data_IF_143549332909
#
_entry.id   IF_143549332909
#
_cell.length_a   1.000
_cell.length_b   1.000
_cell.length_c   1.000
_cell.angle_alpha   90.00
_cell.angle_beta   90.00
_cell.angle_gamma   90.00
#
_symmetry.space_group_name_H-M   'P 1'
#
loop_
_entity.id
_entity.type
_entity.pdbx_description
1 polymer ?
#
# COMPACT_ATOMS: atom_id res chain seq x y z
N UNK A 1 -13.49 7.17 -7.45
CA UNK A 1 -13.90 6.44 -5.92
C UNK A 1 -12.70 4.78 -6.17
N UNK A 2 -12.31 4.47 -5.43
CA UNK A 2 -11.43 3.28 -5.11
C UNK A 2 -11.35 2.12 -4.16
N UNK A 3 -11.03 1.22 -3.80
CA UNK A 3 -10.32 0.46 -2.71
C UNK A 3 -9.16 -0.11 -3.00
N UNK A 4 -8.35 -0.53 -1.52
CA UNK A 4 -7.46 -1.34 -1.92
C UNK A 4 -7.32 -2.03 -0.49
N UNK A 5 -5.64 -3.55 -1.02
CA UNK A 5 -6.58 -4.40 0.15
C UNK A 5 -4.64 -4.65 0.32
N UNK A 6 -4.45 -5.71 1.51
CA UNK A 6 -3.10 -5.60 1.42
C UNK A 6 -2.82 -7.24 2.68
N UNK A 7 -1.80 -7.74 1.97
CA UNK A 7 -1.41 -8.71 3.06
C UNK A 7 -0.07 -8.99 3.45
N UNK A 8 -0.19 -9.59 4.55
CA UNK A 8 1.52 -10.28 5.05
C UNK A 8 1.39 -11.15 5.78
N UNK A 9 2.09 -12.52 4.71
CA UNK A 9 1.86 -13.94 5.13
C UNK A 9 3.44 -14.53 5.34
N UNK A 10 3.10 -15.85 6.27
CA UNK A 10 4.52 -16.46 6.14
C UNK A 10 5.00 -17.33 4.73
N UNK A 11 4.14 -17.90 3.95
CA UNK A 11 4.09 -18.02 3.01
C UNK A 11 3.96 -16.98 1.38
N UNK A 12 3.46 -17.05 0.53
CA UNK A 12 2.87 -16.96 -0.72
C UNK A 12 2.18 -16.07 -0.05
N UNK A 13 1.78 -14.82 -0.48
CA UNK A 13 0.50 -13.94 -0.58
C UNK A 13 -0.13 -13.57 -1.44
N UNK A 14 0.02 -13.72 -2.96
CA UNK A 14 -0.61 -13.56 -4.04
C UNK A 14 -1.45 -13.91 -4.46
N UNK A 15 -2.59 -14.69 -3.85
CA UNK A 15 -3.58 -14.75 -3.96
C UNK A 15 -4.65 -14.65 -2.61
N UNK A 16 -4.19 -14.41 -1.68
CA UNK A 16 -4.66 -13.18 -0.74
C UNK A 16 -5.13 -11.49 -1.28
N UNK A 17 -3.99 -11.41 -1.55
CA UNK A 17 -4.18 -9.95 -2.15
C UNK A 17 -4.84 -10.01 -3.79
N UNK A 18 -4.87 -10.76 -4.20
CA UNK A 18 -5.97 -11.48 -5.74
C UNK A 18 -6.82 -10.78 -5.33
N UNK A 19 -8.00 -11.61 -4.52
CA UNK A 19 -9.30 -11.81 -3.80
C UNK A 19 -9.53 -11.24 -3.14
N UNK A 20 -8.53 -10.46 -2.14
CA UNK A 20 -8.82 -9.21 -1.26
C UNK A 20 -8.88 -7.82 -2.37
N UNK A 21 -7.96 -7.84 -3.39
CA UNK A 21 -8.44 -6.77 -4.37
C UNK A 21 -9.61 -6.93 -5.35
N UNK A 22 -9.96 -8.26 -6.04
CA UNK A 22 -10.94 -8.25 -6.61
C UNK A 22 -12.11 -7.72 -5.89
N UNK A 23 -12.39 -8.66 -4.41
CA UNK A 23 -13.64 -7.96 -3.43
C UNK A 23 -14.02 -6.83 -3.45
N UNK A 24 -12.99 -5.77 -3.99
CA UNK A 24 -13.07 -4.43 -3.74
C UNK A 24 -13.38 -3.86 -5.60
N UNK A 25 -13.33 -4.42 -6.43
CA UNK A 25 -13.90 -4.69 -7.87
C UNK A 25 -15.14 -3.57 -7.96
N UNK A 26 -16.28 -4.01 -7.02
CA UNK A 26 -17.58 -2.76 -7.41
C UNK A 26 -17.16 -1.62 -7.29
N UNK A 27 -16.25 -1.19 -6.09
CA UNK A 27 -15.99 0.23 -5.90
C UNK A 27 -15.02 0.90 -6.90
N UNK A 28 -15.26 0.46 -7.76
CA UNK A 28 -13.85 1.16 -9.44
C UNK A 28 -13.86 0.48 -9.95
N UNK A 29 -14.01 1.09 -11.82
CA UNK A 29 -14.05 0.09 -12.67
C UNK A 29 -13.10 0.50 -14.14
N UNK A 30 -12.11 1.34 -13.59
CA UNK A 30 -10.94 1.70 -14.99
C UNK A 30 -10.14 1.44 -14.89
N UNK A 31 -8.86 1.09 -13.48
CA UNK A 31 -7.70 0.62 -13.54
C UNK A 31 -8.11 -0.39 -12.13
N UNK A 32 -7.18 -1.77 -12.01
CA UNK A 32 -6.69 -2.20 -11.56
C UNK A 32 -5.08 -2.79 -11.15
N UNK A 33 -4.44 -2.82 -10.12
CA UNK A 33 -3.18 -3.11 -9.96
C UNK A 33 -2.76 -3.98 -8.63
N UNK A 34 -1.96 -4.34 -8.77
CA UNK A 34 -1.11 -5.02 -7.66
C UNK A 34 0.47 -5.05 -7.52
N UNK A 35 0.79 -4.96 -6.52
CA UNK A 35 2.44 -4.92 -6.07
C UNK A 35 2.72 -6.20 -5.08
N UNK A 36 3.88 -6.67 -5.45
CA UNK A 36 4.16 -7.82 -4.11
C UNK A 36 5.61 -7.69 -4.64
N UNK A 37 5.85 -7.71 -2.98
CA UNK A 37 7.70 -7.81 -2.78
C UNK A 37 8.12 -9.40 -1.96
N UNK A 38 9.02 -9.75 -2.70
CA UNK A 38 9.92 -10.88 -2.59
C UNK A 38 11.52 -10.70 -2.29
N UNK A 39 11.66 -11.44 -0.77
CA UNK A 39 13.29 -10.83 -0.57
C UNK A 39 13.94 -11.00 -1.89
N UNK A 40 13.78 -12.00 -2.61
CA UNK A 40 15.11 -12.89 -3.52
C UNK A 40 14.86 -11.67 -4.92
N UNK A 41 13.91 -11.50 -5.08
CA UNK A 41 13.28 -11.26 -6.66
C UNK A 41 12.96 -9.52 -6.65
N UNK A 42 12.52 -9.08 -5.42
CA UNK A 42 12.46 -7.75 -5.24
C UNK A 42 10.47 -7.10 -5.13
N UNK A 43 10.80 -6.36 -5.86
CA UNK A 43 8.97 -5.52 -6.11
C UNK A 43 8.61 -6.43 -7.18
N UNK A 44 7.64 -7.12 -7.93
CA UNK A 44 6.57 -6.84 -8.77
C UNK A 44 5.48 -6.24 -9.06
N UNK A 45 4.94 -5.82 -10.33
CA UNK A 45 3.88 -5.03 -10.09
C UNK A 45 3.21 -5.30 -11.65
N UNK A 46 1.89 -5.62 -11.33
CA UNK A 46 0.94 -5.11 -12.99
C UNK A 46 -0.31 -4.38 -12.46
N UNK A 47 -0.30 -3.61 -13.44
CA UNK A 47 -1.59 -2.45 -13.70
C UNK A 47 -2.73 -2.71 -15.12
N UNK A 48 -3.49 -3.06 -14.65
CA UNK A 48 -4.60 -3.56 -15.90
C UNK A 48 -5.44 -2.39 -16.11
N UNK A 49 -6.20 -1.97 -17.37
CA UNK A 49 -7.13 -1.20 -17.74
C UNK A 49 -8.60 -2.28 -17.45
N UNK A 50 -9.61 -2.43 -16.51
CA UNK A 50 -10.55 -3.06 -16.13
C UNK A 50 -11.99 -2.58 -16.65
N UNK A 51 -11.93 -1.56 -17.52
CA UNK A 51 -13.11 -1.01 -18.01
C UNK A 51 -13.88 -1.68 -18.81
N UNK A 52 -13.72 -2.72 -19.29
CA UNK A 52 -14.01 -3.53 -20.66
C UNK A 52 -13.75 -4.93 -20.21
N UNK A 53 -13.23 -5.63 -18.91
CA UNK A 53 -12.92 -6.94 -18.36
C UNK A 53 -12.57 -7.06 -17.21
N UNK A 54 -12.63 -7.69 -16.08
CA UNK A 54 -13.06 -7.86 -15.08
C UNK A 54 -11.66 -8.16 -14.70
N UNK A 55 -11.63 -7.23 -13.20
CA UNK A 55 -9.98 -7.80 -12.76
C UNK A 55 -9.56 -8.96 -12.80
N UNK A 56 -10.09 -10.04 -11.99
CA UNK A 56 -9.56 -11.70 -12.55
C UNK A 56 -9.47 -12.08 -13.58
N UNK A 57 -9.87 -11.71 -15.06
CA UNK A 57 -9.96 -12.07 -16.09
C UNK A 57 -8.36 -11.52 -16.74
N UNK A 58 -8.25 -10.30 -16.36
CA UNK A 58 -6.71 -9.08 -16.29
C UNK A 58 -5.53 -9.90 -15.94
N UNK A 59 -6.14 -10.07 -14.54
CA UNK A 59 -4.65 -10.40 -13.81
C UNK A 59 -4.57 -12.21 -13.76
N UNK A 60 -5.21 -12.82 -14.17
CA UNK A 60 -5.15 -14.60 -14.15
C UNK A 60 -3.95 -14.90 -15.14
N UNK A 61 -3.31 -14.37 -16.31
CA UNK A 61 -1.89 -14.64 -16.22
C UNK A 61 -0.98 -14.42 -15.35
N UNK A 62 -1.13 -13.04 -14.87
CA UNK A 62 0.08 -12.38 -13.82
C UNK A 62 0.62 -13.29 -12.74
N UNK A 63 -0.84 -13.84 -12.22
CA UNK A 63 -1.20 -14.74 -11.44
C UNK A 63 0.41 -15.87 -11.21
N UNK A 64 0.63 -15.91 -12.25
CA UNK A 64 1.74 -17.76 -12.37
C UNK A 64 3.24 -16.80 -12.20
N UNK A 65 2.88 -15.80 -12.74
CA UNK A 65 4.55 -14.64 -12.49
C UNK A 65 4.92 -14.09 -10.97
N UNK A 66 3.97 -13.91 -10.62
CA UNK A 66 3.67 -13.44 -9.04
C UNK A 66 4.48 -14.28 -8.00
N UNK A 67 5.08 -13.77 -6.99
CA UNK A 67 5.11 -14.74 -5.71
C UNK A 67 5.89 -13.24 -4.89
N UNK A 68 5.88 -13.93 -3.64
CA UNK A 68 6.21 -13.27 -2.25
C UNK A 68 5.33 -13.25 -1.25
N UNK A 69 5.94 -12.77 -0.05
CA UNK A 69 5.08 -12.63 1.68
C UNK A 69 4.47 -11.94 1.85
N UNK A 70 4.13 -10.48 1.02
CA UNK A 70 3.98 -9.46 1.27
C UNK A 70 3.50 -8.75 0.16
N UNK A 71 1.71 -8.20 0.27
CA UNK A 71 1.00 -7.74 -1.19
C UNK A 71 0.55 -6.38 -0.98
N UNK A 72 0.19 -5.86 -2.47
CA UNK A 72 -0.89 -4.69 -1.87
C UNK A 72 -1.44 -4.81 -3.19
N UNK A 73 -3.03 -4.28 -3.29
CA UNK A 73 -3.21 -4.17 -4.74
C UNK A 73 -4.26 -3.22 -4.45
N UNK A 74 -4.96 -2.23 -5.42
CA UNK A 74 -6.17 -1.21 -5.74
C UNK A 74 -6.36 -1.47 -7.12
N UNK A 75 -7.96 -0.84 -6.68
CA UNK A 75 -9.02 -0.46 -7.63
C UNK A 75 -8.85 1.00 -7.62
N UNK A 76 -9.13 1.34 -8.80
CA UNK A 76 -8.98 3.25 -9.00
C UNK A 76 -9.55 3.44 -10.07
N UNK A 77 -10.85 4.45 -9.76
CA UNK A 77 -11.06 4.81 -11.37
C UNK A 77 -10.71 6.46 -11.89
N UNK A 78 -9.00 6.52 -11.15
CA UNK A 78 -8.71 7.39 -11.68
C UNK A 78 -7.24 7.07 -12.41
N UNK A 79 -6.33 7.21 -11.14
CA UNK A 79 -5.27 6.65 -11.50
C UNK A 79 -4.41 5.60 -11.50
N UNK A 80 -3.51 5.23 -12.37
CA UNK A 80 -2.87 3.79 -12.42
C UNK A 80 -1.93 3.62 -11.16
N UNK A 81 -2.11 2.70 -10.21
CA UNK A 81 -1.76 2.20 -9.31
C UNK A 81 -1.31 1.19 -8.53
N UNK A 82 -0.65 0.25 -8.25
CA UNK A 82 0.37 0.95 -7.57
C UNK A 82 1.42 1.29 -8.14
N UNK A 83 1.71 2.49 -7.58
CA UNK A 83 3.45 3.17 -8.09
C UNK A 83 4.35 2.28 -7.31
N UNK A 84 5.66 2.22 -7.88
CA UNK A 84 7.08 2.22 -7.96
C UNK A 84 7.83 3.00 -7.23
N UNK A 85 8.13 3.70 -6.10
CA UNK A 85 9.25 4.81 -5.80
C UNK A 85 10.12 4.69 -5.05
N UNK A 86 11.41 4.64 -5.72
CA UNK A 86 12.53 4.48 -5.67
C UNK A 86 13.21 6.51 -5.25
N UNK A 87 13.54 6.65 -3.61
CA UNK A 87 13.88 7.43 -3.21
C UNK A 87 14.75 7.20 -2.21
N UNK A 88 15.52 8.31 -1.92
CA UNK A 88 16.15 8.10 -0.32
C UNK A 88 15.27 7.67 1.07
N UNK A 89 14.16 7.21 0.83
CA UNK A 89 13.29 6.45 2.21
C UNK A 89 13.68 4.81 1.41
N UNK A 90 13.97 4.48 0.11
CA UNK A 90 14.05 3.45 -0.16
C UNK A 90 13.68 2.74 -1.54
N UNK A 91 12.81 1.96 -1.67
CA UNK A 91 11.78 1.37 -2.78
C UNK A 91 11.16 0.79 -2.34
N UNK A 92 9.48 1.48 -2.56
CA UNK A 92 8.53 0.95 -2.10
C UNK A 92 7.52 1.12 -2.69
N UNK A 93 6.39 0.22 -2.71
CA UNK A 93 5.09 0.68 -3.75
C UNK A 93 3.92 1.43 -2.67
N UNK A 94 3.35 2.63 -3.68
CA UNK A 94 2.59 2.87 -2.73
C UNK A 94 1.00 3.21 -3.14
N UNK A 95 -0.15 3.09 -2.47
CA UNK A 95 -1.34 3.45 -3.52
C UNK A 95 -2.00 4.20 -2.42
N UNK A 96 -2.99 5.17 -2.71
CA UNK A 96 -4.04 6.10 -2.14
C UNK A 96 -4.81 5.83 -2.95
N UNK A 97 -6.01 6.38 -1.43
CA UNK A 97 -7.28 6.44 -2.30
C UNK A 97 -8.09 7.61 -1.57
N UNK A 98 -8.41 8.27 -2.37
CA UNK A 98 -9.48 9.97 -1.48
C UNK A 98 -9.06 10.90 -2.42
N UNK A 99 -9.57 11.98 -2.33
CA UNK A 99 -9.84 13.49 -3.42
C UNK A 99 -8.56 14.47 -2.37
N UNK A 100 -8.03 15.05 -3.12
CA UNK A 100 -6.93 16.25 -2.50
C UNK A 100 -7.60 17.13 -3.81
N UNK A 101 -8.03 18.53 -2.59
CA UNK A 101 -8.44 19.50 -3.16
C UNK A 101 -7.94 20.36 -3.62
N UNK A 102 -6.58 20.52 -2.75
CA UNK A 102 -5.56 21.49 -3.16
C UNK A 102 -4.31 21.00 -4.38
N UNK A 103 -4.78 20.26 -5.19
CA UNK A 103 -3.90 19.20 -5.63
C UNK A 103 -2.64 20.25 -6.59
N UNK A 104 -3.03 21.08 -7.10
CA UNK A 104 -3.17 22.25 -8.31
C UNK A 104 -1.95 22.95 -7.54
N UNK A 105 -2.25 23.57 -6.56
CA UNK A 105 -1.62 24.50 -5.42
C UNK A 105 -0.36 23.58 -4.63
N UNK A 106 -0.60 22.38 -4.49
CA UNK A 106 0.55 21.35 -4.12
C UNK A 106 1.96 21.46 -4.81
N UNK A 107 1.25 20.78 -6.41
CA UNK A 107 2.41 20.70 -7.58
C UNK A 107 2.47 21.97 -7.56
N UNK A 108 2.00 23.61 -7.88
CA UNK A 108 2.82 24.21 -8.15
C UNK A 108 3.68 24.50 -7.11
N UNK A 109 3.59 24.45 -6.04
CA UNK A 109 4.22 24.59 -4.40
C UNK A 109 5.89 23.77 -4.71
N UNK A 110 4.95 22.48 -4.95
CA UNK A 110 6.31 21.61 -5.33
C UNK A 110 7.81 21.97 -6.65
N UNK A 111 7.10 22.06 -7.61
CA UNK A 111 7.75 23.09 -8.77
C UNK A 111 8.77 24.52 -8.14
N UNK A 112 8.07 24.67 -7.50
CA UNK A 112 8.99 26.42 -6.86
C UNK A 112 10.13 26.03 -5.93
N UNK A 113 9.83 24.67 -5.17
CA UNK A 113 10.27 24.39 -3.90
C UNK A 113 11.44 23.38 -4.54
N UNK A 114 11.50 22.73 -4.81
CA UNK A 114 12.20 21.23 -5.76
C UNK A 114 12.80 21.65 -6.97
N UNK A 115 11.72 22.45 -8.21
CA UNK A 115 12.59 22.27 -9.49
C UNK A 115 12.50 20.88 -10.12
N UNK A 116 11.39 20.05 -9.41
CA UNK A 116 11.34 18.35 -10.08
C UNK A 116 10.21 18.23 -10.90
N UNK A 117 10.18 17.20 -11.53
CA UNK A 117 9.05 17.08 -12.41
C UNK A 117 8.32 15.70 -11.91
N UNK A 118 6.95 15.49 -12.06
CA UNK A 118 5.84 14.42 -11.88
C UNK A 118 6.02 13.53 -13.42
N UNK A 119 6.45 12.35 -13.56
CA UNK A 119 6.75 11.51 -14.31
C UNK A 119 5.23 10.59 -14.50
N UNK A 120 4.20 10.55 -13.42
CA UNK A 120 3.44 9.64 -13.66
C UNK A 120 2.02 10.64 -14.45
N UNK A 121 1.78 10.93 -15.20
CA UNK A 121 0.86 11.44 -15.79
C UNK A 121 -0.43 11.00 -15.97
N UNK A 122 -1.79 11.47 -15.82
CA UNK A 122 -3.55 10.46 -16.03
C UNK A 122 -3.74 11.60 -16.82
N UNK A 123 -4.44 11.54 -18.18
CA UNK A 123 -5.11 12.35 -18.87
C UNK A 123 -4.26 13.76 -18.81
N UNK A 124 -3.42 13.80 -18.95
CA UNK A 124 -2.89 15.74 -18.53
C UNK A 124 -2.68 15.94 -17.16
N UNK A 125 -3.26 15.20 -16.09
CA UNK A 125 -2.60 15.41 -14.99
C UNK A 125 -1.99 14.64 -13.90
N UNK A 126 -1.16 15.62 -13.28
CA UNK A 126 -0.26 14.79 -12.43
C UNK A 126 -0.91 13.84 -11.30
N UNK A 127 -0.75 12.84 -11.57
CA UNK A 127 -1.75 11.15 -11.12
C UNK A 127 -1.24 11.57 -9.09
N UNK A 128 -2.07 11.69 -8.52
CA UNK A 128 -2.59 11.92 -7.63
C UNK A 128 -1.53 10.92 -6.22
N UNK A 129 -1.47 9.90 -6.61
CA UNK A 129 -0.43 9.06 -5.76
C UNK A 129 0.77 9.37 -5.50
N UNK A 130 1.73 9.83 -7.28
CA UNK A 130 2.93 10.62 -7.07
C UNK A 130 3.00 11.19 -6.46
N UNK A 131 1.99 12.83 -6.48
CA UNK A 131 1.94 13.81 -5.64
C UNK A 131 1.85 13.25 -4.24
N UNK A 132 1.25 12.38 -3.44
CA UNK A 132 1.36 12.16 -1.89
C UNK A 132 2.86 11.63 -1.85
N UNK A 133 3.07 10.74 -2.95
CA UNK A 133 4.97 10.35 -2.39
C UNK A 133 5.67 11.35 -2.53
N UNK A 134 5.40 12.50 -3.44
CA UNK A 134 6.18 13.63 -3.35
C UNK A 134 6.21 14.47 -2.53
N UNK A 135 5.23 14.59 -1.35
CA UNK A 135 5.32 14.95 0.00
C UNK A 135 5.82 14.20 0.81
N UNK A 136 5.68 12.66 1.20
CA UNK A 136 6.33 12.22 1.67
C UNK A 136 7.23 12.37 1.59
N UNK A 137 8.12 12.22 0.40
CA UNK A 137 9.45 12.37 0.53
C UNK A 137 10.47 13.36 0.82
N UNK A 138 9.29 14.40 1.09
CA UNK A 138 10.42 15.31 1.52
C UNK A 138 10.15 15.77 3.11
N UNK A 139 10.32 14.27 4.09
CA UNK A 139 10.63 13.96 5.34
C UNK A 139 11.96 12.83 4.88
N UNK A 140 12.55 12.22 5.97
CA UNK A 140 13.40 11.78 6.47
C UNK A 140 13.60 10.07 6.72
N UNK A 141 11.62 9.94 7.22
CA UNK A 141 11.48 8.36 7.13
C UNK A 141 10.31 8.45 6.94
N UNK A 142 9.46 7.10 6.29
CA UNK A 142 8.23 7.03 5.96
C UNK A 142 6.93 7.39 6.78
N UNK A 143 7.48 7.75 8.02
CA UNK A 143 5.95 7.50 8.73
C UNK A 143 6.21 9.06 9.10
N UNK A 144 6.91 10.09 9.35
CA UNK A 144 6.76 11.64 9.45
C UNK A 144 6.75 12.06 8.06
N UNK A 145 7.10 11.49 7.10
CA UNK A 145 6.69 11.36 5.53
C UNK A 145 5.44 11.31 5.24
N UNK A 146 4.33 10.44 5.82
CA UNK A 146 3.29 9.77 5.86
C UNK A 146 2.39 11.27 6.57
N UNK A 147 2.36 11.61 7.86
CA UNK A 147 1.92 12.70 8.54
C UNK A 147 2.40 14.14 7.97
N UNK A 148 3.48 14.52 7.35
CA UNK A 148 3.48 15.52 6.25
C UNK A 148 2.64 15.91 5.39
N UNK A 149 2.19 14.46 4.42
CA UNK A 149 1.62 14.87 3.39
C UNK A 149 0.07 14.95 3.77
N UNK A 150 -0.51 14.27 5.13
CA UNK A 150 -1.71 14.40 5.55
C UNK A 150 -1.41 15.64 6.15
N UNK A 151 -0.93 16.40 6.55
CA UNK A 151 -0.98 17.46 6.94
C UNK A 151 -0.98 18.36 6.09
N UNK A 152 -0.43 18.25 4.77
CA UNK A 152 -0.51 19.17 3.70
C UNK A 152 -1.57 18.80 2.55
N UNK A 153 -2.20 18.17 2.73
CA UNK A 153 -3.48 17.58 2.04
C UNK A 153 -4.52 18.35 2.39
N UNK A 154 -5.56 18.87 1.68
CA UNK A 154 -6.50 19.67 2.07
C UNK A 154 -8.03 18.26 1.37
N UNK A 155 -8.51 17.69 2.07
CA UNK A 155 -8.92 16.58 1.42
C UNK A 155 -9.53 15.60 2.17
N UNK A 156 -9.35 13.98 1.30
CA UNK A 156 -9.14 12.97 1.85
C UNK A 156 -7.91 12.35 1.54
N UNK A 157 -6.80 11.60 2.23
CA UNK A 157 -5.95 10.44 1.64
C UNK A 157 -5.80 9.32 2.34
N UNK A 158 -6.25 8.38 2.05
CA UNK A 158 -5.67 7.25 2.67
C UNK A 158 -4.59 6.28 2.14
N UNK A 159 -3.57 6.22 2.92
CA UNK A 159 -2.54 5.72 1.81
C UNK A 159 -2.11 4.57 2.82
N UNK A 160 -1.19 3.84 1.73
CA UNK A 160 -0.85 2.37 1.96
C UNK A 160 0.62 2.11 1.10
N UNK A 161 1.31 1.69 1.63
CA UNK A 161 2.80 1.38 2.01
C UNK A 161 2.80 0.44 1.64
N UNK A 162 4.10 -0.51 0.94
CA UNK A 162 4.89 -1.91 0.80
C UNK A 162 6.01 -1.14 0.75
N UNK A 163 6.61 -1.71 1.69
CA UNK A 163 8.12 -1.50 1.69
C UNK A 163 8.52 -3.11 2.13
N UNK A 164 9.80 -2.94 1.99
CA UNK A 164 10.79 -3.78 2.15
C UNK A 164 10.76 -4.91 3.87
N UNK A 165 10.29 -4.35 4.75
CA UNK A 165 9.99 -4.61 6.41
C UNK A 165 8.43 -4.56 6.10
N UNK A 166 7.71 -4.20 5.52
CA UNK A 166 6.49 -5.12 5.51
C UNK A 166 4.88 -3.84 5.15
N UNK A 167 4.32 -3.20 5.61
CA UNK A 167 2.86 -2.82 4.89
C UNK A 167 2.87 -1.75 5.88
N UNK A 168 2.70 -0.54 5.40
CA UNK A 168 2.32 0.95 6.30
C UNK A 168 0.97 1.43 5.75
N UNK A 169 -0.03 1.54 6.90
CA UNK A 169 -1.47 1.71 6.35
C UNK A 169 -1.65 3.13 7.33
N UNK A 170 -2.25 4.09 6.78
CA UNK A 170 -2.32 4.79 7.17
C UNK A 170 -3.60 6.10 6.60
N UNK A 171 -4.35 6.11 7.39
CA UNK A 171 -6.22 6.70 7.65
C UNK A 171 -5.85 8.61 7.48
N UNK A 172 -6.78 9.09 6.35
CA UNK A 172 -6.79 10.51 6.30
C UNK A 172 -7.16 10.92 7.59
N UNK A 173 -7.18 12.05 8.24
CA UNK A 173 -7.09 12.86 9.59
C UNK A 173 -8.14 13.14 9.94
N UNK A 174 -9.10 13.20 8.78
CA UNK A 174 -10.98 13.27 9.59
C UNK A 174 -11.32 11.79 9.54
N UNK A 175 -11.15 10.65 8.60
CA UNK A 175 -11.02 9.20 9.08
C UNK A 175 -12.35 8.97 7.96
N UNK A 176 -12.62 10.13 6.92
CA UNK A 176 -13.67 9.78 6.28
C UNK A 176 -13.44 8.14 5.17
N UNK A 177 -12.42 7.56 4.99
CA UNK A 177 -12.63 6.73 4.26
C UNK A 177 -11.99 5.74 5.34
N UNK A 178 -12.93 4.21 6.18
CA UNK A 178 -12.61 3.49 6.73
C UNK A 178 -11.15 2.75 6.20
N UNK A 179 -10.94 1.82 7.08
CA UNK A 179 -9.79 1.22 7.12
C UNK A 179 -9.80 0.60 7.98
N UNK A 180 -9.67 -0.74 8.20
CA UNK A 180 -9.62 -1.73 8.87
C UNK A 180 -8.03 -3.07 9.09
N UNK A 181 -7.62 -2.93 9.74
CA UNK A 181 -6.64 -4.10 9.90
C UNK A 181 -7.08 -5.19 10.70
N UNK A 182 -6.78 -6.70 10.31
CA UNK A 182 -7.18 -8.08 10.76
C UNK A 182 -6.09 -8.59 11.01
N UNK A 183 -5.55 -9.60 12.09
CA UNK A 183 -4.76 -10.64 12.41
C UNK A 183 -5.63 -11.82 12.53
N UNK A 184 -5.18 -12.72 11.69
CA UNK A 184 -5.83 -14.35 11.40
C UNK A 184 -4.99 -15.17 12.74
N UNK A 185 -6.07 -15.50 13.46
CA UNK A 185 -5.17 -16.29 14.73
C UNK A 185 -5.21 -17.35 13.84
N UNK A 186 -4.73 -18.35 13.16
CA UNK A 186 -4.21 -19.86 12.78
C UNK A 186 -5.01 -20.44 14.15
N UNK A 187 -5.94 -21.64 13.75
CA UNK A 187 -6.47 -22.73 14.55
C UNK A 187 -4.80 -23.53 14.93
N UNK A 188 -4.54 -23.35 16.37
CA UNK A 188 -3.64 -24.45 16.55
C UNK A 188 -3.54 -25.74 15.58
N UNK A 189 -2.95 -25.86 15.35
CA UNK A 189 -2.46 -26.92 14.61
C UNK A 189 -1.38 -27.70 15.55
N UNK A 190 -0.93 -28.80 15.60
CA UNK A 190 -0.63 -29.86 16.79
C UNK A 190 0.85 -29.21 16.98
N UNK A 191 1.21 -29.71 18.28
CA UNK A 191 2.70 -28.86 18.77
C UNK A 191 3.76 -29.09 17.94
N UNK A 192 3.76 -29.82 17.05
CA UNK A 192 4.94 -30.37 16.08
C UNK A 192 4.98 -29.47 15.29
N UNK A 193 4.39 -29.13 14.63
CA UNK A 193 4.69 -28.22 13.71
C UNK A 193 4.59 -26.52 13.99
N UNK A 194 5.41 -25.52 13.13
CA UNK A 194 5.64 -24.10 13.45
C UNK A 194 4.10 -23.56 12.46
N UNK A 195 3.03 -23.06 13.01
CA UNK A 195 1.87 -22.50 12.74
C UNK A 195 2.37 -21.35 11.86
N UNK A 196 1.76 -20.87 10.66
CA UNK A 196 1.99 -19.66 10.06
C UNK A 196 1.03 -18.72 10.45
N UNK A 197 2.06 -17.32 11.20
CA UNK A 197 0.61 -16.50 11.60
C UNK A 197 0.22 -15.51 10.09
N UNK A 198 -0.69 -15.59 9.54
CA UNK A 198 -0.99 -15.05 8.63
C UNK A 198 -1.74 -13.82 9.69
N UNK A 199 -0.64 -12.44 9.19
CA UNK A 199 -1.01 -11.22 9.15
C UNK A 199 -2.38 -10.72 8.56
N UNK A 200 -3.18 -10.30 8.08
CA UNK A 200 -4.45 -10.10 7.21
C UNK A 200 -4.19 -8.04 7.81
N UNK A 201 -3.82 -7.71 6.70
CA UNK A 201 -4.27 -6.11 6.58
C UNK A 201 -5.35 -6.17 5.90
N UNK A 202 -6.64 -6.46 5.97
CA UNK A 202 -7.70 -6.20 5.00
C UNK A 202 -8.14 -5.32 5.48
N UNK A 203 -8.62 -4.14 4.61
CA UNK A 203 -8.53 -2.98 4.83
C UNK A 203 -9.88 -3.16 4.50
N UNK A 204 -11.19 -3.41 4.94
CA UNK A 204 -12.70 -3.44 5.13
C UNK A 204 -12.98 -2.20 5.72
N UNK A 205 -13.82 -1.46 5.55
CA UNK A 205 -14.62 -0.64 5.80
C UNK A 205 -14.91 0.05 6.91
N UNK A 206 -14.53 -0.34 8.28
CA UNK A 206 -15.14 -0.29 9.31
C UNK A 206 -13.88 0.13 10.76
N UNK A 207 -14.72 1.44 11.01
CA UNK A 207 -14.34 2.40 12.23
C UNK A 207 -12.74 2.35 12.97
N UNK A 208 -11.71 3.32 12.72
CA UNK A 208 -11.47 3.63 13.70
C UNK A 208 -10.80 5.05 13.68
N UNK A 209 -10.23 5.29 14.91
CA UNK A 209 -9.71 6.97 15.45
C UNK A 209 -8.86 7.70 14.04
N UNK A 210 -9.36 9.00 14.14
CA UNK A 210 -8.57 9.36 13.35
C UNK A 210 -7.18 9.65 13.59
N UNK A 211 -6.36 9.99 12.65
CA UNK A 211 -5.26 10.62 12.90
C UNK A 211 -3.54 9.23 12.77
N UNK A 212 -3.92 7.79 12.86
CA UNK A 212 -2.96 7.21 13.61
C UNK A 212 -2.49 5.79 11.83
N UNK A 213 -1.30 6.21 11.96
CA UNK A 213 -0.30 5.29 11.23
C UNK A 213 -0.30 4.12 12.05
N UNK A 214 -0.70 3.01 11.08
CA UNK A 214 -0.06 1.69 11.23
C UNK A 214 0.91 0.99 10.73
N UNK A 215 1.95 0.64 11.20
CA UNK A 215 3.20 -0.11 10.80
C UNK A 215 2.58 -1.67 11.30
N UNK A 216 2.67 -2.61 10.36
CA UNK A 216 2.45 -3.97 10.51
C UNK A 216 3.97 -4.93 9.67
N UNK A 217 4.77 -4.87 10.60
CA UNK A 217 5.73 -5.41 10.61
C UNK A 217 6.04 -7.22 10.96
N UNK A 218 6.64 -7.87 10.08
CA UNK A 218 6.60 -9.04 10.44
C UNK A 218 7.34 -8.91 11.90
N UNK A 219 7.13 -9.87 12.53
CA UNK A 219 7.60 -9.66 13.95
C UNK A 219 8.96 -10.52 13.86
N UNK A 220 10.18 -9.39 13.69
CA UNK A 220 11.88 -9.34 14.07
C UNK A 220 11.83 -10.20 15.40
N UNK A 221 12.03 -11.15 15.66
CA UNK A 221 12.77 -12.02 16.12
C UNK A 221 13.84 -11.00 17.24
N UNK A 222 13.81 -10.83 18.66
CA UNK A 222 14.43 -10.28 19.50
C UNK A 222 15.66 -10.93 19.14
N UNK A 223 16.77 -10.22 19.34
CA UNK A 223 18.00 -10.91 19.45
C UNK A 223 18.08 -11.37 20.81
N UNK A 224 18.40 -12.80 20.90
CA UNK A 224 19.17 -13.05 22.39
C UNK A 224 20.04 -12.11 22.94
N UNK A 225 19.51 -11.93 24.10
CA UNK A 225 20.47 -11.26 25.42
C UNK A 225 21.89 -11.90 25.20
N UNK A 226 23.20 -11.34 25.40
CA UNK A 226 24.39 -11.91 25.64
C UNK A 226 24.34 -12.95 26.28
N UNK A 227 25.33 -13.63 26.68
CA UNK A 227 25.70 -14.55 27.60
C UNK A 227 26.55 -14.13 28.64
N UNK A 228 25.87 -14.28 29.78
CA UNK A 228 26.49 -13.43 31.06
C UNK A 228 28.08 -14.03 31.80
N UNK A 229 29.02 -13.52 31.17
CA UNK A 229 30.40 -13.88 31.94
C UNK A 229 29.84 -13.77 33.04
N UNK A 230 31.11 -15.48 33.71
CA UNK A 230 31.18 -15.76 34.92
C UNK A 230 32.44 -14.99 35.11
#
# INVERSE_FOLDING_TARGET
MGGFFGAITKQDCVLDVFFGTDYHSHLGTKRGGMAVYDRKDGFQRQIHNIENTPFRTKFDKDLAEFHGCSGIGCISDTDPQPLLVRSHLGLYAITTVGIINNADELIQRYFSDHGHQFMAMSSGKVNATELVAALINQKDDLISGIRHAQDEIDGSATILILDADGILAARDKLGRLPCSSARAKTAAASPSSPSPTISWATMTLTSWAPGRSYGSRPAAGRPSPPPESR
#
